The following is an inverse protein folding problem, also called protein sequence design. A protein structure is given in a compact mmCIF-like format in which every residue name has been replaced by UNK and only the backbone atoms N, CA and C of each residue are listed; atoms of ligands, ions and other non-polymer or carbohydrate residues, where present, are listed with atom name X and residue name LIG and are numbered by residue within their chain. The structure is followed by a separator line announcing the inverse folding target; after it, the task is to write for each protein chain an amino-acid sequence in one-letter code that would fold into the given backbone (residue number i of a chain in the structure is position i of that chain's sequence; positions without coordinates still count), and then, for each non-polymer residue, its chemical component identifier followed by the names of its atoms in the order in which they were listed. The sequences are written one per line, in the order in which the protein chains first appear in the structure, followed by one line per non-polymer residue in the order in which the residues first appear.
data_IF_338145513335
#
_entry.id   IF_338145513335
#
_cell.length_a   1.000
_cell.length_b   1.000
_cell.length_c   1.000
_cell.angle_alpha   90.00
_cell.angle_beta   90.00
_cell.angle_gamma   90.00
#
_symmetry.space_group_name_H-M   'P 1'
#
loop_
_entity.id
_entity.type
_entity.pdbx_description
1 polymer ?
#
# COMPACT_ATOMS: atom_id res chain seq x y z
N UNK A 1 -5.34 7.42 1.21
CA UNK A 1 -4.74 6.26 0.44
C UNK A 1 -4.55 4.67 1.32
N UNK A 2 -3.95 3.97 0.43
CA UNK A 2 -3.90 2.37 0.05
C UNK A 2 -2.26 2.50 0.55
N UNK A 3 -1.83 1.24 1.14
CA UNK A 3 -0.25 0.77 1.49
C UNK A 3 -0.49 -0.64 0.71
N UNK A 4 0.41 -0.69 -0.26
CA UNK A 4 0.44 -2.49 -0.84
C UNK A 4 1.56 -2.90 -0.39
N UNK A 5 1.38 -3.88 0.31
CA UNK A 5 2.75 -5.06 0.90
C UNK A 5 3.26 -6.27 -0.11
N UNK A 6 3.97 -6.18 -1.14
CA UNK A 6 5.01 -7.45 -0.97
C UNK A 6 6.10 -7.77 -0.70
N UNK A 7 5.47 -9.17 0.21
CA UNK A 7 6.83 -9.35 1.03
C UNK A 7 7.76 -10.38 0.06
N UNK A 8 9.09 -9.77 0.36
CA UNK A 8 10.12 -10.72 -0.31
C UNK A 8 11.00 -11.72 0.82
N UNK A 9 11.23 -10.76 1.76
CA UNK A 9 11.42 -11.91 3.21
C UNK A 9 13.19 -12.62 3.09
N UNK A 10 13.53 -12.39 2.16
CA UNK A 10 15.15 -12.76 1.58
C UNK A 10 16.10 -11.58 0.96
N UNK A 11 17.02 -11.59 1.16
CA UNK A 11 18.38 -10.44 1.03
C UNK A 11 18.08 -9.69 -0.22
N UNK A 12 17.71 -8.55 -0.22
CA UNK A 12 17.38 -7.30 -0.77
C UNK A 12 17.88 -6.45 -0.67
N UNK A 13 18.34 -5.50 -1.79
CA UNK A 13 18.74 -4.09 -0.91
C UNK A 13 18.02 -3.00 -1.25
N UNK A 14 17.12 -1.52 -0.41
CA UNK A 14 16.49 -0.62 -1.04
C UNK A 14 17.00 0.12 -2.47
N UNK A 15 17.84 0.01 -3.02
CA UNK A 15 18.03 0.22 -4.28
C UNK A 15 17.40 -0.89 -5.52
N UNK A 16 17.52 -2.27 -5.43
CA UNK A 16 16.49 -2.83 -6.01
C UNK A 16 14.95 -3.06 -5.72
N UNK A 17 14.71 -2.82 -4.74
CA UNK A 17 13.32 -2.51 -4.62
C UNK A 17 12.61 -1.03 -4.86
N UNK A 18 13.50 -0.19 -4.97
CA UNK A 18 13.13 1.25 -5.34
C UNK A 18 13.39 1.03 -6.93
N UNK A 19 14.10 0.48 -7.51
CA UNK A 19 13.88 0.45 -8.92
C UNK A 19 12.56 -0.65 -9.23
N UNK A 20 12.27 -1.45 -9.34
CA UNK A 20 11.18 -2.18 -9.82
C UNK A 20 9.67 -1.43 -8.93
N UNK A 21 9.81 -1.10 -7.65
CA UNK A 21 8.67 0.20 -7.47
C UNK A 21 8.16 1.17 -8.29
N UNK A 22 9.78 1.92 -9.10
CA UNK A 22 9.21 2.57 -9.68
C UNK A 22 9.51 1.99 -11.36
N UNK A 23 9.95 1.21 -11.78
CA UNK A 23 9.26 0.69 -12.50
C UNK A 23 8.01 0.34 -13.00
N UNK A 24 6.92 -0.38 -11.61
CA UNK A 24 5.84 -0.66 -11.82
C UNK A 24 4.66 0.53 -12.01
N UNK A 25 5.41 1.77 -10.63
CA UNK A 25 4.74 2.99 -11.33
C UNK A 25 4.83 3.62 -12.35
N UNK A 26 5.89 3.70 -13.34
CA UNK A 26 5.98 4.22 -14.38
C UNK A 26 5.13 3.50 -15.51
N UNK A 27 5.05 2.22 -15.79
CA UNK A 27 4.25 1.15 -16.34
C UNK A 27 2.66 1.70 -16.36
N UNK A 28 1.73 1.69 -14.88
CA UNK A 28 0.68 1.61 -14.57
C UNK A 28 0.31 3.00 -15.03
N UNK A 29 1.34 4.16 -14.76
CA UNK A 29 0.83 5.27 -15.50
C UNK A 29 1.20 5.69 -16.76
N UNK A 30 1.61 4.42 -17.74
CA UNK A 30 1.52 4.71 -18.92
C UNK A 30 0.10 3.91 -19.32
N UNK A 31 -0.36 2.55 -18.83
CA UNK A 31 -1.80 2.03 -19.01
C UNK A 31 -2.71 2.79 -18.95
N UNK A 32 -2.67 3.88 -17.76
CA UNK A 32 -3.39 4.71 -16.99
C UNK A 32 -3.07 6.19 -17.06
N UNK A 33 -2.26 6.73 -17.96
CA UNK A 33 -2.46 8.16 -18.07
C UNK A 33 -3.29 9.09 -17.56
N UNK A 34 -4.64 8.74 -17.55
CA UNK A 34 -5.60 10.13 -17.18
C UNK A 34 -6.18 9.64 -16.01
N UNK A 35 -5.74 8.86 -15.00
CA UNK A 35 -5.81 8.16 -13.55
C UNK A 35 -4.46 8.05 -12.73
N UNK A 36 -3.20 7.65 -13.02
CA UNK A 36 -2.32 7.53 -12.03
C UNK A 36 -1.44 8.39 -12.69
N UNK A 37 -0.07 8.76 -11.86
CA UNK A 37 0.96 9.23 -11.90
C UNK A 37 2.27 8.83 -11.16
N UNK A 38 3.32 8.64 -11.85
CA UNK A 38 4.54 8.21 -10.90
C UNK A 38 5.66 10.11 -10.48
N UNK A 39 4.94 10.33 -10.93
CA UNK A 39 5.74 12.12 -10.71
C UNK A 39 5.39 12.67 -9.84
N UNK A 40 6.63 13.22 -9.42
CA UNK A 40 6.32 13.45 -7.39
C UNK A 40 6.39 14.83 -7.43
N UNK A 41 5.79 16.15 -8.85
CA UNK A 41 5.27 17.19 -8.31
C UNK A 41 3.83 17.28 -8.29
N UNK A 42 3.37 17.70 -7.35
CA UNK A 42 1.87 17.95 -6.42
C UNK A 42 1.29 18.40 -7.79
N UNK A 43 1.94 19.34 -8.96
CA UNK A 43 1.19 19.84 -9.68
C UNK A 43 0.17 19.01 -10.66
N UNK A 44 0.89 17.73 -11.00
CA UNK A 44 0.42 17.00 -12.10
C UNK A 44 -0.12 15.89 -11.28
N UNK A 45 -0.75 15.85 -9.92
CA UNK A 45 -1.35 14.94 -9.09
C UNK A 45 -2.83 15.03 -8.89
N UNK A 46 -3.43 16.18 -9.41
CA UNK A 46 -4.51 16.34 -9.17
C UNK A 46 -5.37 15.79 -10.08
N UNK A 47 -6.63 14.84 -9.76
CA UNK A 47 -7.54 14.03 -9.88
C UNK A 47 -6.69 12.71 -10.82
N UNK A 48 -5.63 12.45 -9.81
CA UNK A 48 -5.01 11.25 -10.16
C UNK A 48 -4.42 10.38 -8.79
N UNK A 49 -4.32 9.06 -9.22
CA UNK A 49 -3.52 8.41 -7.88
C UNK A 49 -1.99 8.58 -8.02
N UNK A 50 -1.21 9.15 -7.11
CA UNK A 50 0.07 9.40 -7.14
C UNK A 50 0.62 7.94 -6.85
N UNK A 51 1.46 6.98 -7.58
CA UNK A 51 1.78 5.66 -6.83
C UNK A 51 3.37 6.45 -6.23
N UNK A 52 3.78 6.47 -5.03
CA UNK A 52 5.13 6.67 -4.23
C UNK A 52 5.74 5.50 -4.22
N UNK A 53 6.95 5.26 -5.24
CA UNK A 53 7.72 4.55 -5.31
C UNK A 53 9.14 4.72 -4.65
N UNK A 54 8.87 6.24 -4.18
CA UNK A 54 10.02 6.48 -3.43
C UNK A 54 10.08 6.01 -1.72
N UNK A 55 8.49 5.75 -1.40
CA UNK A 55 8.95 5.05 -0.32
C UNK A 55 9.63 3.85 0.12
N UNK A 56 10.16 3.17 -1.17
CA UNK A 56 10.69 1.79 -1.01
C UNK A 56 12.62 2.43 -1.00
N UNK A 57 13.04 3.93 -0.56
CA UNK A 57 14.05 4.78 -0.17
C UNK A 57 14.58 4.30 1.65
N UNK A 58 15.77 3.90 1.36
CA UNK A 58 15.98 4.24 3.18
C UNK A 58 16.01 5.06 3.89
N UNK A 59 15.76 6.11 3.36
CA UNK A 59 15.41 7.43 4.62
C UNK A 59 14.08 8.14 4.39
N UNK A 60 13.36 6.95 3.80
CA UNK A 60 11.65 7.32 3.99
C UNK A 60 11.34 6.47 5.27
N UNK A 61 10.24 7.10 5.75
CA UNK A 61 9.13 6.26 7.06
C UNK A 61 7.67 5.84 6.53
N UNK A 62 7.71 4.56 6.47
CA UNK A 62 5.96 4.10 6.42
C UNK A 62 5.49 3.46 7.50
N UNK A 63 4.18 4.01 7.71
CA UNK A 63 3.50 4.15 8.87
C UNK A 63 3.49 2.58 9.23
N UNK A 64 3.67 2.04 10.33
CA UNK A 64 3.63 0.59 10.59
C UNK A 64 2.25 -0.02 10.70
N UNK A 65 1.79 -1.60 10.35
CA UNK A 65 0.74 -2.03 10.40
C UNK A 65 0.68 -2.17 11.64
N UNK A 66 -1.23 -1.81 12.25
CA UNK A 66 -1.79 -1.76 13.15
C UNK A 66 -1.48 -0.72 13.80
N UNK A 67 -0.79 0.38 13.48
CA UNK A 67 -0.02 1.55 13.92
C UNK A 67 -1.31 2.30 14.58
N UNK A 68 -1.63 3.34 15.43
CA UNK A 68 -2.49 4.53 15.37
C UNK A 68 -2.25 5.78 14.19
N UNK A 69 -3.01 6.05 13.99
CA UNK A 69 -2.51 7.33 13.06
C UNK A 69 -2.91 8.76 14.05
N UNK A 70 -2.28 9.87 13.94
CA UNK A 70 -2.35 11.14 14.56
C UNK A 70 -3.15 11.93 14.16
N UNK A 71 -4.49 11.48 14.36
CA UNK A 71 -5.84 12.62 13.30
C UNK A 71 -7.01 13.17 14.40
N UNK A 72 -7.31 13.65 14.21
CA UNK A 72 -8.92 13.95 14.85
C UNK A 72 -9.43 12.66 15.77
N UNK A 73 -9.50 11.86 14.34
CA UNK A 73 -10.36 10.39 14.84
C UNK A 73 -8.94 9.47 15.27
N UNK A 74 -9.08 8.45 15.92
CA UNK A 74 -7.77 7.33 16.39
C UNK A 74 -7.72 6.12 15.88
N UNK A 75 -7.88 6.54 14.73
CA UNK A 75 -7.66 5.53 13.05
C UNK A 75 -6.56 5.10 13.32
N UNK A 76 -6.53 3.60 12.43
CA UNK A 76 -5.65 2.95 12.78
C UNK A 76 -5.32 2.41 11.17
N UNK A 77 -4.20 1.89 10.73
CA UNK A 77 -3.45 1.45 9.64
C UNK A 77 -3.54 -0.05 9.53
N UNK A 78 -4.95 -0.27 9.44
CA UNK A 78 -5.42 -1.30 9.10
C UNK A 78 -5.42 -2.61 8.16
N UNK A 79 -4.66 -3.63 8.20
CA UNK A 79 -4.74 -4.39 6.85
C UNK A 79 -6.03 -4.95 6.76
N UNK A 80 -6.55 -5.40 5.72
CA UNK A 80 -7.57 -5.49 4.83
C UNK A 80 -7.66 -6.42 3.66
N UNK A 81 -8.86 -7.28 3.16
CA UNK A 81 -8.60 -8.22 2.24
C UNK A 81 -9.19 -7.41 0.80
N UNK A 82 -8.91 -8.31 0.08
CA UNK A 82 -9.24 -7.35 -1.54
C UNK A 82 -10.79 -7.33 -1.51
N UNK A 83 -11.43 -8.07 -1.21
CA UNK A 83 -12.94 -8.13 -0.63
C UNK A 83 -13.80 -6.62 -0.15
N UNK A 84 -13.02 -6.74 0.74
CA UNK A 84 -13.46 -5.14 1.53
C UNK A 84 -12.95 -3.68 0.15
N UNK A 85 -11.91 -3.57 -0.51
CA UNK A 85 -11.30 -2.84 -0.90
C UNK A 85 -12.54 -2.90 -2.27
N UNK A 86 -12.74 -4.06 -2.49
CA UNK A 86 -13.59 -4.15 -4.08
C UNK A 86 -15.05 -3.82 -3.29
N UNK A 87 -15.71 -4.19 -2.61
CA UNK A 87 -16.85 -3.76 -1.54
C UNK A 87 -16.81 -1.83 -1.27
N UNK A 88 -15.81 -1.40 -0.91
CA UNK A 88 -15.48 0.22 -0.77
C UNK A 88 -15.82 0.51 -2.03
N UNK A 89 -15.07 -0.19 -3.44
CA UNK A 89 -15.40 0.61 -4.42
C UNK A 89 -16.53 0.85 -4.91
N UNK A 90 -17.25 -0.54 -5.15
CA UNK A 90 -18.58 -0.63 -5.55
C UNK A 90 -19.90 0.43 -4.86
N UNK A 91 -19.71 0.47 -3.25
CA UNK A 91 -19.96 1.22 -2.58
C UNK A 91 -20.23 2.43 -2.68
N UNK A 92 -18.69 3.33 -3.87
CA UNK A 92 -18.12 4.27 -3.80
C UNK A 92 -17.86 5.18 -1.92
N UNK A 93 -17.74 4.32 -1.27
CA UNK A 93 -17.33 4.99 0.35
C UNK A 93 -16.32 4.33 0.91
N UNK A 94 -15.68 5.34 0.77
CA UNK A 94 -13.72 5.33 1.42
C UNK A 94 -14.33 5.02 2.88
N UNK A 95 -15.20 5.43 3.39
CA UNK A 95 -15.08 5.12 5.43
C UNK A 95 -14.99 3.52 5.64
N UNK A 96 -15.47 2.84 4.50
CA UNK A 96 -15.52 1.18 4.94
C UNK A 96 -14.12 0.85 5.34
N UNK A 97 -13.10 1.70 5.22
CA UNK A 97 -11.77 1.11 5.19
C UNK A 97 -11.28 2.15 6.10
N UNK A 98 -12.10 2.83 6.57
CA UNK A 98 -11.24 3.51 7.94
C UNK A 98 -11.38 2.86 9.81
N UNK A 99 -10.38 2.33 10.14
CA UNK A 99 -10.85 1.57 11.36
C UNK A 99 -10.52 2.28 12.45
N UNK A 100 -11.31 2.20 13.70
CA UNK A 100 -10.92 2.36 14.78
C UNK A 100 -10.27 1.47 15.82
N UNK A 101 -9.55 2.04 16.78
CA UNK A 101 -8.68 0.76 17.45
C UNK A 101 -9.69 -0.27 18.04
N UNK A 102 -10.88 0.10 18.55
CA UNK A 102 -11.59 -0.54 19.20
C UNK A 102 -12.32 -1.80 17.84
N UNK A 103 -12.40 -1.06 16.73
CA UNK A 103 -13.10 -1.92 15.38
C UNK A 103 -11.97 -2.96 15.37
N UNK A 104 -10.81 -2.27 15.15
CA UNK A 104 -9.56 -3.43 15.05
C UNK A 104 -8.68 -4.41 16.12
N UNK A 105 -9.31 -4.25 16.89
CA UNK A 105 -9.83 -5.10 18.24
C UNK A 105 -10.33 -5.92 17.66
N UNK A 106 -11.41 -5.65 17.64
CA UNK A 106 -12.82 -6.40 17.24
C UNK A 106 -12.84 -7.41 16.11
N UNK A 107 -11.81 -6.68 15.21
CA UNK A 107 -11.59 -7.13 13.99
C UNK A 107 -10.63 -8.54 13.79
N UNK A 108 -9.35 -8.73 14.31
CA UNK A 108 -8.51 -9.41 14.98
C UNK A 108 -8.87 -10.72 15.69
N UNK A 109 -9.94 -9.98 16.86
CA UNK A 109 -10.49 -11.23 17.61
C UNK A 109 -11.03 -12.55 16.55
N UNK A 110 -11.64 -11.64 15.38
CA UNK A 110 -12.59 -12.31 14.75
C UNK A 110 -12.21 -13.05 12.87
N UNK A 111 -11.33 -12.36 12.70
CA UNK A 111 -10.70 -12.87 11.15
C UNK A 111 -8.85 -12.74 11.70
N UNK A 112 -8.46 -12.92 13.07
CA UNK A 112 -6.68 -13.49 13.11
C UNK A 112 -6.31 -12.17 12.80
N UNK A 113 -4.99 -12.59 12.36
CA UNK A 113 -4.17 -11.22 11.42
C UNK A 113 -4.26 -11.57 10.09
N UNK A 114 -4.66 -10.78 9.72
CA UNK A 114 -4.50 -10.64 8.36
C UNK A 114 -3.04 -10.07 7.89
N UNK A 115 -2.39 -9.38 8.59
CA UNK A 115 -0.97 -9.10 7.89
C UNK A 115 0.12 -10.50 8.02
N UNK A 116 -0.32 -11.61 8.78
CA UNK A 116 0.76 -12.86 9.02
C UNK A 116 1.27 -13.42 7.93
N UNK A 117 0.50 -13.40 6.86
CA UNK A 117 0.97 -14.19 5.55
C UNK A 117 2.01 -13.34 4.84
N UNK A 118 2.04 -12.19 5.61
CA UNK A 118 2.89 -11.34 4.59
C UNK A 118 4.67 -11.53 5.53
N UNK A 119 4.37 -11.76 6.97
CA UNK A 119 5.68 -11.48 7.55
C UNK A 119 6.35 -12.54 7.19
N UNK A 120 5.49 -14.18 6.75
CA UNK A 120 6.03 -15.78 6.54
C UNK A 120 6.39 -15.79 4.92
N UNK A 121 5.52 -15.34 4.35
CA UNK A 121 6.09 -15.30 2.91
C UNK A 121 7.05 -14.69 2.15
N UNK A 122 7.97 -16.30 1.47
CA UNK A 122 9.25 -15.87 1.28
C UNK A 122 9.25 -15.57 -0.27
N UNK A 123 9.35 -14.51 -0.94
CA UNK A 123 9.60 -14.19 -2.57
C UNK A 123 11.10 -13.66 -3.20
N UNK A 124 11.41 -13.70 -4.37
CA UNK A 124 12.49 -13.21 -4.70
C UNK A 124 11.74 -12.49 -5.81
N UNK A 125 12.52 -11.23 -6.15
CA UNK A 125 12.79 -9.96 -7.15
C UNK A 125 12.85 -10.79 -8.58
N UNK A 126 12.15 -10.53 -9.59
CA UNK A 126 12.39 -11.38 -10.60
C UNK A 126 13.36 -10.26 -11.15
N UNK A 127 14.48 -11.58 -12.34
CA UNK A 127 15.89 -10.60 -12.80
C UNK A 127 15.84 -9.78 -13.35
N UNK A 128 15.17 -9.86 -14.29
CA UNK A 128 14.08 -9.30 -16.07
C UNK A 128 12.82 -8.92 -15.40
N UNK A 129 12.51 -8.24 -15.23
CA UNK A 129 10.62 -7.20 -15.58
C UNK A 129 10.44 -7.04 -16.87
N UNK A 130 9.77 -7.63 -17.55
CA UNK A 130 9.21 -7.25 -19.07
C UNK A 130 7.13 -7.00 -18.50
N UNK A 131 7.16 -5.85 -18.28
CA UNK A 131 6.24 -4.73 -17.59
C UNK A 131 5.67 -4.34 -18.95
#
# INVERSE_FOLDING_TARGET
GLQVYVPLNTAVSYDETKDLSRALAQHLEQEHVDRVTSNMSKAVRKGKVFVDWSQNDEHKTTVCVYSLRAKEEPTVSTPVTWSEVENCLKKKKSELLKFRSDQVLARVKKLGDLFEPVEELKQKLPKKWEL
#
